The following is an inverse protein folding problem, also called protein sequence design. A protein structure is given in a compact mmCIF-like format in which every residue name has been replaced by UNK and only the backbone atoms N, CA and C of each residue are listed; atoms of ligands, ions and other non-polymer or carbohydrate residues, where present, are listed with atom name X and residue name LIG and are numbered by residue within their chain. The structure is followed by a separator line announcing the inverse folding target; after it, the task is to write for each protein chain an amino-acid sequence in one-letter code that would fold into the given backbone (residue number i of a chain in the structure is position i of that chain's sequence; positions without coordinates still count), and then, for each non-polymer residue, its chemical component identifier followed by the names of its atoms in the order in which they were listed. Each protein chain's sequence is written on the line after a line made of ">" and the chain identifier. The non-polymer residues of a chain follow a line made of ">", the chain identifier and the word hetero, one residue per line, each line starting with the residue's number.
data_IF_458739471680
#
_entry.id   IF_458739471680
#
_cell.length_a   1.000
_cell.length_b   1.000
_cell.length_c   1.000
_cell.angle_alpha   90.00
_cell.angle_beta   90.00
_cell.angle_gamma   90.00
#
_symmetry.space_group_name_H-M   'P 1'
#
loop_
_entity.id
_entity.type
_entity.pdbx_description
1 polymer ?
#
# COMPACT_ATOMS: atom_id res chain seq x y z
N UNK A 1 -1.05 5.79 -34.42
CA UNK A 1 -1.88 6.63 -33.31
C UNK A 1 -1.16 6.28 -32.02
N UNK A 2 -0.83 7.01 -31.30
CA UNK A 2 -0.48 6.39 -29.91
C UNK A 2 -1.36 5.38 -29.28
N UNK A 3 -0.55 4.83 -28.11
CA UNK A 3 -1.31 3.65 -27.67
C UNK A 3 -1.77 4.53 -26.63
N UNK A 4 -3.29 4.46 -25.70
CA UNK A 4 -3.95 4.37 -24.27
C UNK A 4 -2.80 4.59 -23.21
N UNK A 5 -2.64 5.51 -22.46
CA UNK A 5 -1.57 5.42 -21.45
C UNK A 5 -2.62 4.42 -20.65
N UNK A 6 -1.81 3.15 -19.92
CA UNK A 6 -2.28 2.34 -19.36
C UNK A 6 -2.42 2.22 -17.65
N UNK A 7 -0.94 2.86 -17.30
CA UNK A 7 -0.49 3.01 -15.86
C UNK A 7 -0.67 4.74 -15.72
N UNK A 8 -1.04 5.16 -14.50
CA UNK A 8 -0.96 7.07 -14.38
C UNK A 8 0.03 6.46 -12.58
N UNK A 9 1.51 6.89 -12.47
CA UNK A 9 2.02 7.00 -10.99
C UNK A 9 1.99 8.34 -10.32
N UNK A 10 1.07 8.35 -9.35
CA UNK A 10 0.88 9.75 -8.85
C UNK A 10 1.75 9.99 -7.45
N UNK A 11 2.86 10.74 -7.21
CA UNK A 11 3.70 10.61 -6.17
C UNK A 11 3.64 12.26 -5.77
N UNK A 12 3.63 12.03 -4.16
CA UNK A 12 3.82 13.40 -3.72
C UNK A 12 4.97 13.57 -2.76
N UNK A 13 5.83 14.11 -3.51
CA UNK A 13 7.11 14.50 -3.07
C UNK A 13 7.82 15.86 -3.21
N UNK A 14 8.23 16.47 -1.77
CA UNK A 14 9.13 17.53 -1.90
C UNK A 14 10.32 17.54 -2.10
N UNK A 15 11.32 16.27 -2.26
CA UNK A 15 12.52 15.66 -2.26
C UNK A 15 12.89 14.92 -3.99
N UNK A 16 13.21 16.40 -5.08
CA UNK A 16 13.74 15.97 -6.12
C UNK A 16 14.53 14.97 -6.21
N UNK A 17 15.31 14.10 -5.20
CA UNK A 17 16.26 13.31 -5.17
C UNK A 17 15.82 11.55 -5.06
N UNK A 18 14.27 12.06 -4.11
CA UNK A 18 13.59 10.60 -3.56
C UNK A 18 12.89 10.77 -5.33
N UNK A 19 11.94 11.42 -5.66
CA UNK A 19 11.46 11.56 -6.52
C UNK A 19 11.86 11.32 -8.09
N UNK A 20 13.22 11.54 -8.34
CA UNK A 20 13.45 11.03 -9.11
C UNK A 20 14.09 9.73 -9.39
N UNK A 21 14.57 8.81 -8.00
CA UNK A 21 15.11 7.42 -7.47
C UNK A 21 13.90 6.57 -7.81
N UNK A 22 12.41 7.16 -7.17
CA UNK A 22 11.12 6.62 -7.36
C UNK A 22 10.45 6.52 -9.10
N UNK A 23 10.81 7.04 -9.95
CA UNK A 23 10.57 7.65 -10.79
C UNK A 23 10.98 6.60 -11.88
N UNK A 24 12.46 6.30 -11.74
CA UNK A 24 13.43 5.46 -12.72
C UNK A 24 13.14 4.16 -12.34
N UNK A 25 12.53 3.78 -11.08
CA UNK A 25 12.02 2.27 -10.42
C UNK A 25 10.64 2.11 -11.13
N UNK A 26 9.74 2.92 -11.45
CA UNK A 26 8.44 2.82 -12.04
C UNK A 26 9.02 2.84 -13.53
N UNK A 27 10.04 3.87 -13.95
CA UNK A 27 9.80 3.65 -15.07
C UNK A 27 9.98 2.25 -15.99
N UNK A 28 11.46 1.71 -15.09
CA UNK A 28 11.74 0.12 -15.41
C UNK A 28 10.43 -0.57 -14.76
N UNK A 29 10.08 -1.00 -13.94
CA UNK A 29 8.77 -1.66 -14.05
C UNK A 29 7.75 -1.81 -14.80
N UNK A 30 7.59 -0.38 -15.50
CA UNK A 30 6.30 -0.30 -16.36
C UNK A 30 6.41 -0.14 -17.89
N UNK A 31 8.29 -1.02 -18.48
CA UNK A 31 8.95 -0.64 -19.57
C UNK A 31 7.99 -0.71 -20.94
N UNK A 32 7.39 -2.26 -20.46
CA UNK A 32 6.72 -2.82 -21.66
C UNK A 32 4.49 -2.28 -21.44
N UNK A 33 4.68 -1.44 -20.59
CA UNK A 33 2.93 -0.79 -20.77
C UNK A 33 3.35 0.65 -21.08
N UNK A 34 2.59 1.35 -21.82
CA UNK A 34 2.08 3.05 -21.86
C UNK A 34 1.55 3.37 -20.63
N UNK A 35 2.80 4.29 -19.82
CA UNK A 35 2.63 4.88 -18.46
C UNK A 35 2.75 6.05 -18.70
N UNK A 36 2.31 6.86 -17.35
CA UNK A 36 2.92 8.52 -16.98
C UNK A 36 3.45 8.55 -15.68
N UNK A 37 4.44 8.91 -15.18
CA UNK A 37 4.26 9.73 -13.61
C UNK A 37 3.89 11.20 -13.64
N UNK A 38 3.53 11.28 -12.87
CA UNK A 38 3.12 12.73 -12.55
C UNK A 38 3.42 12.78 -10.46
N UNK A 39 3.75 13.93 -10.97
CA UNK A 39 4.82 14.61 -9.72
C UNK A 39 3.99 15.85 -8.72
N UNK A 40 3.47 15.59 -7.89
CA UNK A 40 3.00 16.91 -7.31
C UNK A 40 3.87 16.75 -6.13
N UNK A 41 4.69 18.40 -6.31
CA UNK A 41 5.98 18.85 -5.38
C UNK A 41 5.60 19.78 -4.05
N UNK A 42 4.35 20.86 -4.30
CA UNK A 42 3.96 21.52 -3.38
C UNK A 42 2.32 21.12 -2.55
N UNK A 43 2.42 19.51 -2.29
CA UNK A 43 1.15 18.87 -1.85
C UNK A 43 0.93 19.50 -0.71
N UNK A 44 -0.32 20.25 -0.14
CA UNK A 44 -0.54 20.38 1.24
C UNK A 44 -0.88 19.26 2.53
N UNK A 45 -1.54 18.16 1.47
CA UNK A 45 -1.84 17.26 2.11
C UNK A 45 -1.68 16.12 1.43
N UNK A 46 -1.70 14.92 1.58
CA UNK A 46 -1.68 13.69 0.33
C UNK A 46 -2.88 13.50 0.05
N UNK A 47 -4.43 13.84 1.13
CA UNK A 47 -5.44 13.60 0.23
C UNK A 47 -5.70 14.75 -0.71
N UNK A 48 -4.73 15.97 -0.71
CA UNK A 48 -5.04 17.20 -1.29
C UNK A 48 -3.84 16.71 -2.90
N UNK A 49 -3.10 16.01 -2.61
CA UNK A 49 -2.20 16.08 -3.57
C UNK A 49 -2.32 14.66 -4.60
N UNK A 50 -2.67 13.79 -4.17
CA UNK A 50 -4.02 12.20 -4.55
C UNK A 50 -4.59 13.01 -5.61
N UNK A 51 -5.77 13.23 -4.97
CA UNK A 51 -6.51 14.49 -5.79
C UNK A 51 -6.09 14.75 -6.88
N UNK A 52 -5.19 15.87 -6.58
CA UNK A 52 -5.08 16.78 -8.07
C UNK A 52 -3.95 15.82 -8.99
N UNK A 53 -3.09 15.00 -8.43
CA UNK A 53 -2.77 13.80 -8.94
C UNK A 53 -4.03 13.03 -10.16
N UNK A 54 -4.75 12.54 -9.40
CA UNK A 54 -5.48 11.80 -10.11
C UNK A 54 -6.57 12.64 -11.13
N UNK A 55 -7.18 14.04 -11.18
CA UNK A 55 -7.05 15.01 -11.93
C UNK A 55 -6.41 14.75 -13.74
N UNK A 56 -4.78 14.91 -13.17
CA UNK A 56 -4.03 14.93 -13.89
C UNK A 56 -4.04 13.38 -14.97
N UNK A 57 -3.79 12.33 -14.45
CA UNK A 57 -4.15 10.91 -14.27
C UNK A 57 -5.11 10.42 -15.84
N UNK A 58 -4.21 10.10 -16.55
CA UNK A 58 -4.77 9.55 -18.45
C UNK A 58 -5.01 8.05 -18.27
N UNK A 59 -3.91 7.37 -17.45
CA UNK A 59 -3.77 6.25 -16.95
C UNK A 59 -5.67 5.23 -16.83
N UNK A 60 -5.81 4.11 -17.64
CA UNK A 60 -6.99 3.23 -16.28
C UNK A 60 -6.68 2.80 -15.20
N UNK A 61 -5.48 2.58 -14.94
CA UNK A 61 -4.92 2.22 -13.61
C UNK A 61 -4.19 3.32 -13.02
N UNK A 62 -4.55 3.27 -11.71
CA UNK A 62 -3.63 4.97 -11.05
C UNK A 62 -2.99 3.99 -9.77
N UNK A 63 -2.09 4.43 -9.82
CA UNK A 63 -1.23 4.28 -8.45
C UNK A 63 -0.76 5.30 -7.99
N UNK A 64 -1.09 5.82 -6.45
CA UNK A 64 -0.88 6.38 -5.55
C UNK A 64 0.39 5.94 -4.94
N UNK A 65 1.99 6.21 -4.90
CA UNK A 65 2.85 5.86 -4.43
C UNK A 65 3.00 7.25 -3.09
N UNK A 66 4.35 6.35 -2.24
CA UNK A 66 4.99 7.02 -1.42
C UNK A 66 6.35 7.54 -2.38
N UNK A 67 7.14 8.32 -2.43
CA UNK A 67 8.56 8.69 -2.94
C UNK A 67 9.67 7.81 -2.05
N UNK A 68 9.75 6.97 -1.59
CA UNK A 68 10.34 6.65 -0.40
C UNK A 68 10.32 4.77 -0.62
N UNK A 69 9.46 4.25 -1.68
CA UNK A 69 9.69 2.93 -1.45
C UNK A 69 10.43 2.56 -3.02
N UNK A 70 10.37 1.36 -2.64
CA UNK A 70 11.28 0.08 -3.66
C UNK A 70 10.88 -1.19 -3.94
N UNK A 71 10.00 -1.26 -5.25
CA UNK A 71 9.21 -2.67 -5.15
C UNK A 71 10.65 -3.27 -6.04
N UNK A 72 10.75 -4.76 -5.87
CA UNK A 72 12.07 -5.73 -6.51
C UNK A 72 11.25 -6.60 -7.21
N UNK A 73 10.17 -6.85 -7.19
CA UNK A 73 9.58 -7.58 -8.39
C UNK A 73 9.39 -6.85 -9.86
N UNK A 74 10.30 -7.19 -10.99
CA UNK A 74 9.80 -6.95 -12.09
C UNK A 74 8.62 -7.40 -12.81
N UNK A 75 7.77 -8.37 -12.29
CA UNK A 75 6.33 -8.79 -13.07
C UNK A 75 5.32 -8.02 -12.13
N UNK A 76 5.90 -6.96 -11.52
CA UNK A 76 4.55 -5.86 -11.00
C UNK A 76 3.65 -5.15 -11.92
N UNK A 77 3.60 -4.81 -13.09
CA UNK A 77 2.85 -4.73 -13.82
C UNK A 77 1.49 -5.68 -14.26
N UNK A 78 2.63 -6.53 -14.89
CA UNK A 78 2.17 -7.64 -15.24
C UNK A 78 0.58 -7.68 -14.18
N UNK A 79 1.23 -8.22 -13.09
CA UNK A 79 0.67 -8.44 -12.23
C UNK A 79 -0.45 -7.58 -11.21
N UNK A 80 -0.52 -6.07 -11.16
CA UNK A 80 -1.19 -5.17 -10.86
C UNK A 80 -2.30 -5.39 -12.22
N UNK A 81 -2.00 -5.51 -13.19
CA UNK A 81 -2.97 -5.31 -14.35
C UNK A 81 -3.88 -6.24 -14.39
N UNK A 82 -3.45 -7.37 -14.24
CA UNK A 82 -4.24 -8.96 -14.10
C UNK A 82 -5.48 -8.80 -12.97
N UNK A 83 -4.47 -8.59 -11.49
CA UNK A 83 -5.51 -8.81 -10.58
C UNK A 83 -6.35 -7.00 -9.82
N UNK A 84 -6.59 -6.01 -10.68
CA UNK A 84 -7.67 -5.38 -11.38
C UNK A 84 -8.77 -5.75 -12.07
N UNK A 85 -8.31 -6.90 -12.10
CA UNK A 85 -9.38 -7.56 -13.11
C UNK A 85 -10.70 -8.52 -12.03
N UNK A 86 -10.33 -8.87 -10.68
CA UNK A 86 -10.80 -9.34 -9.99
C UNK A 86 -10.94 -8.63 -8.60
N UNK A 87 -10.25 -7.00 -8.50
CA UNK A 87 -10.57 -6.49 -7.41
C UNK A 87 -10.66 -5.31 -7.91
N UNK A 88 -11.01 -3.97 -7.24
CA UNK A 88 -10.85 -2.58 -7.58
C UNK A 88 -9.93 -1.91 -6.75
N UNK A 89 -9.08 -2.26 -5.73
CA UNK A 89 -7.84 -1.72 -4.97
C UNK A 89 -7.05 -2.97 -4.47
N UNK A 90 -5.68 -2.43 -4.57
CA UNK A 90 -5.07 -3.38 -4.05
C UNK A 90 -4.02 -2.96 -2.94
N UNK A 91 -3.41 -3.11 -2.31
CA UNK A 91 -2.06 -2.84 -1.88
C UNK A 91 -1.20 -3.54 -1.60
N UNK A 92 -0.02 -3.09 -0.45
CA UNK A 92 1.25 -4.25 0.28
C UNK A 92 1.02 -4.55 1.99
N UNK A 93 0.11 -4.07 2.65
CA UNK A 93 -0.22 -4.69 3.97
C UNK A 93 -1.89 -4.06 4.28
N UNK A 94 -2.67 -4.64 5.04
CA UNK A 94 -3.97 -4.46 5.45
C UNK A 94 -4.82 -4.98 6.05
N UNK A 95 -5.79 -4.73 6.61
CA UNK A 95 -6.39 -5.98 7.58
C UNK A 95 -8.00 -6.44 6.99
N UNK A 96 -8.43 -7.48 7.34
CA UNK A 96 -9.60 -8.13 7.22
C UNK A 96 -11.09 -7.50 8.08
N UNK A 97 -10.23 -6.91 9.20
CA UNK A 97 -10.89 -6.86 10.11
C UNK A 97 -10.47 -5.18 11.01
N UNK A 98 -10.69 -4.18 10.46
CA UNK A 98 -10.30 -2.67 11.18
C UNK A 98 -11.51 -2.98 12.74
N UNK A 99 -10.54 -2.18 13.57
CA UNK A 99 -10.97 -2.25 14.72
C UNK A 99 -10.34 -0.99 15.52
N UNK A 100 -9.41 -0.32 15.19
CA UNK A 100 -9.14 0.90 15.45
C UNK A 100 -8.39 1.64 14.10
N UNK A 101 -8.02 3.13 14.35
CA UNK A 101 -7.17 3.76 13.18
C UNK A 101 -5.71 2.82 13.24
N UNK A 102 -5.50 2.24 13.86
CA UNK A 102 -4.63 1.16 13.49
C UNK A 102 -4.65 0.11 12.93
N UNK A 103 -4.58 -0.34 11.57
CA UNK A 103 -5.15 -1.11 10.82
C UNK A 103 -4.32 -2.30 11.17
N UNK A 104 -2.88 -2.72 11.75
CA UNK A 104 -2.48 -3.35 12.14
C UNK A 104 -2.59 -3.87 13.67
N UNK A 105 -3.80 -3.12 14.51
CA UNK A 105 -4.04 -3.63 15.36
C UNK A 105 -4.70 -4.71 16.11
N UNK A 106 -5.23 -5.28 14.84
CA UNK A 106 -6.14 -6.25 14.70
C UNK A 106 -5.75 -7.90 14.69
N UNK A 107 -4.19 -7.44 14.33
CA UNK A 107 -3.73 -8.68 14.67
C UNK A 107 -3.61 -10.45 13.55
N UNK A 108 -3.23 -11.55 13.70
CA UNK A 108 -3.67 -12.82 13.13
C UNK A 108 -4.74 -12.84 13.30
N UNK A 109 -5.47 -13.79 12.92
CA UNK A 109 -5.63 -13.86 11.46
C UNK A 109 -5.85 -12.77 10.70
N UNK A 110 -6.33 -11.47 10.97
CA UNK A 110 -6.79 -10.48 10.19
C UNK A 110 -6.17 -10.11 9.07
N UNK A 111 -4.63 -9.54 9.61
CA UNK A 111 -3.99 -8.74 8.93
C UNK A 111 -3.20 -9.40 8.10
N UNK A 112 -2.67 -8.94 6.96
CA UNK A 112 -2.41 -9.53 5.67
C UNK A 112 -1.43 -8.83 5.16
N UNK A 113 0.09 -8.84 4.53
CA UNK A 113 0.94 -8.27 4.05
C UNK A 113 2.22 -8.39 4.67
N UNK A 114 3.14 -7.89 3.76
CA UNK A 114 4.72 -7.69 4.26
C UNK A 114 5.22 -6.71 3.96
N UNK A 115 6.67 -6.16 4.54
CA UNK A 115 7.04 -4.84 4.07
C UNK A 115 8.11 -4.66 4.81
N UNK A 116 9.25 -4.49 4.01
CA UNK A 116 10.49 -4.34 4.19
C UNK A 116 10.91 -2.68 5.17
N UNK A 117 10.93 -2.47 6.34
CA UNK A 117 11.33 -1.33 6.61
C UNK A 117 12.66 -1.09 6.86
N UNK A 118 13.37 0.26 6.52
CA UNK A 118 14.82 0.56 6.83
C UNK A 118 14.80 1.53 8.16
N UNK A 119 15.77 1.28 8.97
CA UNK A 119 16.14 1.81 10.54
C UNK A 119 17.43 2.19 10.29
N UNK A 120 17.66 3.35 10.01
CA UNK A 120 19.25 3.73 9.42
C UNK A 120 20.11 2.65 8.97
N UNK A 121 20.83 1.70 9.27
CA UNK A 121 21.56 0.95 9.05
C UNK A 121 21.26 -0.42 8.64
N UNK A 122 19.96 -0.73 9.91
CA UNK A 122 18.81 -2.37 9.31
C UNK A 122 17.79 -2.27 8.92
N UNK A 123 17.45 -3.33 8.53
CA UNK A 123 16.34 -3.52 7.73
C UNK A 123 15.52 -4.59 8.50
N UNK A 124 14.43 -4.31 8.33
CA UNK A 124 13.14 -5.01 9.21
C UNK A 124 12.16 -5.54 8.57
N UNK A 125 11.71 -6.71 8.41
CA UNK A 125 10.56 -7.47 7.43
C UNK A 125 9.59 -7.07 8.31
N UNK A 126 8.90 -7.27 8.22
CA UNK A 126 7.22 -6.78 9.25
C UNK A 126 6.56 -7.88 8.02
N UNK A 127 6.21 -9.03 8.73
CA UNK A 127 4.86 -9.76 8.38
C UNK A 127 3.70 -9.81 8.92
N UNK A 128 2.76 -9.62 8.29
CA UNK A 128 1.44 -10.00 8.89
C UNK A 128 0.60 -10.92 8.08
N UNK A 129 1.11 -11.67 7.30
CA UNK A 129 0.60 -11.93 6.89
C UNK A 129 -0.05 -13.52 7.15
N UNK A 130 -0.84 -14.30 7.30
CA UNK A 130 -1.21 -15.79 7.77
C UNK A 130 -1.63 -16.35 6.61
N UNK A 131 -1.86 -16.19 5.36
CA UNK A 131 -2.13 -16.93 4.22
C UNK A 131 -1.35 -17.04 3.56
N UNK A 132 -1.01 -18.35 2.56
CA UNK A 132 -0.46 -18.54 1.62
C UNK A 132 -0.35 -18.36 -0.04
N UNK A 133 -1.39 -17.51 0.00
CA UNK A 133 -2.36 -16.56 -0.99
C UNK A 133 -1.26 -15.55 -1.99
N UNK A 134 -0.78 -15.36 -3.18
CA UNK A 134 -0.39 -14.04 -3.51
C UNK A 134 -1.10 -13.08 -3.44
N UNK A 135 -2.65 -12.99 -3.64
CA UNK A 135 -3.48 -11.47 -2.83
C UNK A 135 -4.71 -12.32 -1.80
N UNK A 136 -4.29 -11.90 -1.17
CA UNK A 136 -5.63 -11.57 0.37
C UNK A 136 -6.48 -10.70 -0.06
N UNK A 137 -7.59 -11.39 -0.11
CA UNK A 137 -9.19 -10.89 -0.36
C UNK A 137 -9.70 -10.38 1.04
N UNK A 138 -10.49 -10.08 1.18
CA UNK A 138 -11.66 -9.65 2.26
C UNK A 138 -10.91 -8.68 2.57
N UNK A 139 -10.42 -7.79 2.30
CA UNK A 139 -9.73 -6.88 3.00
C UNK A 139 -10.58 -5.82 3.33
N UNK A 140 -10.28 -4.65 4.31
CA UNK A 140 -11.43 -3.68 4.78
C UNK A 140 -10.64 -2.37 4.65
N UNK A 141 -9.41 -2.54 4.85
CA UNK A 141 -8.13 -0.98 4.70
C UNK A 141 -7.19 -1.73 3.87
N UNK A 142 -6.33 -1.12 3.11
CA UNK A 142 -4.86 -1.05 3.05
C UNK A 142 -4.13 0.26 3.32
N UNK A 143 -2.64 -0.25 4.07
CA UNK A 143 -1.77 1.00 4.31
C UNK A 143 -1.53 1.68 2.72
N UNK A 144 -1.37 2.64 2.92
CA UNK A 144 -0.75 3.89 2.04
C UNK A 144 0.26 3.79 1.63
N UNK A 145 1.24 2.93 1.83
CA UNK A 145 2.48 2.87 0.98
C UNK A 145 2.23 2.64 -0.55
N UNK A 146 1.48 2.47 -0.99
CA UNK A 146 1.43 2.29 -2.02
C UNK A 146 -0.40 1.57 -2.58
N UNK A 147 -0.73 2.80 -3.59
CA UNK A 147 -2.20 1.97 -2.88
C UNK A 147 -2.81 2.07 -5.00
N UNK A 148 -2.79 1.13 -5.33
CA UNK A 148 -2.92 0.84 -6.96
C UNK A 148 -4.83 0.24 -7.11
N UNK A 149 -5.26 1.10 -8.05
CA UNK A 149 -6.56 0.62 -8.69
C UNK A 149 -7.29 1.52 -9.58
N UNK A 150 -8.61 1.13 -10.00
CA UNK A 150 -8.28 1.47 -11.58
C UNK A 150 -8.90 2.99 -11.38
N UNK A 151 -8.84 3.67 -12.62
CA UNK A 151 -9.08 5.67 -11.69
C UNK A 151 -10.76 5.79 -11.74
N UNK A 152 -11.35 4.88 -12.81
CA UNK A 152 -13.20 5.01 -12.10
C UNK A 152 -13.38 4.67 -10.76
N UNK A 153 -12.52 3.50 -10.18
CA UNK A 153 -12.96 3.46 -8.57
C UNK A 153 -12.23 4.75 -7.99
N UNK A 154 -11.14 4.97 -8.37
CA UNK A 154 -10.36 6.29 -7.73
C UNK A 154 -11.31 7.52 -7.72
N UNK A 155 -11.77 7.95 -8.35
CA UNK A 155 -12.51 8.94 -8.80
C UNK A 155 -13.73 8.76 -8.02
N UNK A 156 -14.87 7.84 -8.18
CA UNK A 156 -16.26 7.82 -7.42
C UNK A 156 -15.42 7.95 -5.82
N UNK A 157 -14.82 7.19 -5.41
CA UNK A 157 -14.34 7.58 -3.62
C UNK A 157 -13.64 8.62 -3.28
N UNK A 158 -12.68 9.05 -4.13
CA UNK A 158 -11.86 10.15 -4.13
C UNK A 158 -11.12 10.26 -2.33
N UNK A 159 -10.27 11.40 -2.12
CA UNK A 159 -9.96 11.37 -1.20
C UNK A 159 -10.42 12.32 -0.34
N UNK A 160 -10.62 12.54 1.12
CA UNK A 160 -11.25 13.17 1.61
C UNK A 160 -10.63 14.47 2.11
N UNK A 161 -9.73 15.18 1.24
CA UNK A 161 -8.81 16.17 1.53
C UNK A 161 -9.29 17.45 2.55
N UNK A 162 -10.67 17.54 2.84
CA UNK A 162 -11.08 18.58 3.65
C UNK A 162 -10.90 17.65 5.15
N UNK A 163 -11.61 16.30 5.69
CA UNK A 163 -10.83 16.07 6.57
C UNK A 163 -9.21 16.04 7.26
N UNK A 164 -9.22 14.85 6.20
CA UNK A 164 -7.49 14.52 6.22
C UNK A 164 -6.36 15.67 5.56
N UNK A 165 -6.29 16.49 6.24
CA UNK A 165 -5.74 18.11 5.05
C UNK A 165 -3.99 17.87 5.89
N UNK A 166 -3.92 16.69 6.21
CA UNK A 166 -2.32 16.47 6.18
C UNK A 166 -1.93 15.20 5.80
N UNK A 167 -1.09 14.62 6.77
CA UNK A 167 -0.10 12.88 5.97
C UNK A 167 -0.54 11.90 6.50
N UNK A 168 -1.72 11.86 7.43
CA UNK A 168 -1.94 10.65 7.99
C UNK A 168 -3.42 10.10 7.75
N UNK A 169 -3.86 9.30 7.66
CA UNK A 169 -4.99 8.38 7.63
C UNK A 169 -6.11 8.65 6.66
N UNK A 170 -5.13 9.43 5.60
CA UNK A 170 -5.65 9.36 4.36
C UNK A 170 -6.00 8.38 3.54
N UNK A 171 -5.23 7.05 3.72
CA UNK A 171 -4.86 5.73 2.96
C UNK A 171 -6.13 4.96 3.59
N UNK A 172 -6.24 5.37 5.05
CA UNK A 172 -7.40 4.30 5.72
C UNK A 172 -9.05 4.64 5.51
N UNK A 173 -8.74 5.69 5.53
CA UNK A 173 -10.50 6.82 5.04
C UNK A 173 -10.60 6.13 3.83
N UNK A 174 -10.17 6.03 2.71
CA UNK A 174 -10.30 6.43 1.45
C UNK A 174 -10.40 4.70 1.10
N UNK A 175 -9.74 3.73 1.54
CA UNK A 175 -9.81 2.69 1.42
C UNK A 175 -10.75 1.87 2.58
N UNK A 176 -11.20 2.31 3.47
CA UNK A 176 -11.98 1.80 4.26
C UNK A 176 -13.45 2.68 4.01
N UNK A 177 -13.76 3.89 3.03
CA UNK A 177 -14.73 4.41 2.04
C UNK A 177 -15.35 3.59 1.24
N UNK A 178 -13.95 3.02 0.68
CA UNK A 178 -14.30 2.06 -0.87
C UNK A 178 -14.62 0.91 -0.56
N UNK A 179 -14.39 0.00 0.46
CA UNK A 179 -14.98 -1.02 1.26
C UNK A 179 -16.50 -0.94 1.89
N UNK A 180 -16.96 0.38 2.36
CA UNK A 180 -18.38 0.70 2.55
C UNK A 180 -18.76 1.02 1.22
N UNK A 181 -18.52 1.04 0.59
CA UNK A 181 -19.40 1.09 -0.81
C UNK A 181 -19.12 0.05 -1.60
N UNK A 182 -18.97 -0.95 -1.00
CA UNK A 182 -18.63 -2.50 -1.37
C UNK A 182 -17.62 -2.69 -2.50
N UNK A 183 -16.52 -1.81 -2.69
CA UNK A 183 -15.33 -2.47 -3.55
C UNK A 183 -14.81 -3.31 -2.81
N UNK A 184 -14.13 -4.15 -3.38
CA UNK A 184 -13.10 -5.09 -3.35
C UNK A 184 -11.70 -5.04 -3.63
N UNK A 185 -11.43 -4.84 -1.90
CA UNK A 185 -10.30 -4.37 -1.70
C UNK A 185 -9.18 -6.02 -1.61
N UNK A 186 -7.82 -5.76 -2.16
CA UNK A 186 -7.08 -7.07 -1.93
C UNK A 186 -5.32 -6.55 -1.35
N UNK A 187 -4.54 -7.25 -0.90
CA UNK A 187 -3.34 -7.16 -0.52
C UNK A 187 -2.82 -8.10 -1.34
N UNK A 188 -1.39 -8.05 -2.17
CA UNK A 188 -0.70 -8.56 -2.79
C UNK A 188 0.66 -8.85 -1.90
N UNK A 189 0.32 -10.45 -1.24
CA UNK A 189 1.83 -11.00 -0.60
C UNK A 189 3.16 -11.27 -1.37
N UNK A 190 3.03 -10.68 -2.78
CA UNK A 190 3.92 -11.74 -3.23
C UNK A 190 4.84 -11.03 -3.89
N UNK A 191 4.79 -9.38 -4.00
CA UNK A 191 5.56 -8.38 -4.36
C UNK A 191 6.82 -8.06 -3.25
N UNK A 192 7.86 -8.22 -3.20
CA UNK A 192 8.72 -7.61 -2.40
C UNK A 192 8.97 -6.21 -2.29
N UNK A 193 8.41 -5.80 -1.16
CA UNK A 193 8.67 -3.97 -1.66
C UNK A 193 9.55 -3.12 0.02
N UNK A 194 10.27 -2.58 -0.25
CA UNK A 194 11.32 -1.67 0.65
C UNK A 194 10.29 -0.72 0.97
N UNK A 195 10.16 0.25 2.55
CA UNK A 195 9.98 0.82 2.42
C UNK A 195 11.18 2.33 3.30
N UNK A 196 11.84 3.10 2.76
CA UNK A 196 12.76 3.49 3.41
C UNK A 196 12.32 4.22 4.82
N UNK A 197 11.39 4.42 4.90
CA UNK A 197 10.79 5.39 6.34
C UNK A 197 9.97 3.99 7.58
N UNK A 198 9.82 4.28 8.53
CA UNK A 198 8.67 3.85 9.41
C UNK A 198 7.89 5.08 9.67
N UNK A 199 6.42 4.52 9.42
CA UNK A 199 5.51 5.43 10.16
C UNK A 199 5.93 6.14 11.42
N UNK A 200 5.64 7.60 11.08
CA UNK A 200 5.52 8.36 12.50
C UNK A 200 4.20 8.11 12.84
N UNK A 201 3.99 7.74 14.46
CA UNK A 201 2.70 7.83 15.24
C UNK A 201 3.23 8.46 16.23
N UNK A 202 3.25 9.84 15.10
CA UNK A 202 2.84 11.41 16.52
C UNK A 202 2.01 11.65 17.14
N UNK A 203 1.82 12.65 18.13
CA UNK A 203 0.32 13.56 18.07
C UNK A 203 -0.90 13.75 16.79
N UNK A 204 0.03 14.35 15.43
CA UNK A 204 -0.72 14.72 14.74
C UNK A 204 -1.27 13.23 13.84
N UNK A 205 -0.95 12.45 14.35
CA UNK A 205 -1.28 11.01 14.15
C UNK A 205 -2.63 10.39 14.80
N UNK A 206 -2.19 10.24 15.82
CA UNK A 206 -3.55 10.84 16.87
C UNK A 206 -5.14 11.44 16.77
N UNK A 207 -4.08 12.91 15.86
CA UNK A 207 -5.70 13.38 15.87
C UNK A 207 -6.30 13.12 14.98
N UNK A 208 -5.62 12.54 14.06
CA UNK A 208 -6.59 12.19 12.86
C UNK A 208 -6.94 11.15 12.44
N UNK A 209 -6.66 10.10 13.87
CA UNK A 209 -6.93 9.10 13.84
C UNK A 209 -8.49 8.87 14.53
N UNK A 210 -8.45 10.26 15.45
CA UNK A 210 -10.08 10.49 16.46
C UNK A 210 -10.80 11.00 15.52
N UNK A 211 -10.42 12.00 13.77
CA UNK A 211 -11.27 12.36 12.78
C UNK A 211 -11.52 11.16 12.17
N UNK A 212 -10.78 10.30 11.91
CA UNK A 212 -11.18 9.05 11.33
C UNK A 212 -12.30 7.99 12.03
N UNK A 213 -12.04 7.67 13.39
CA UNK A 213 -13.26 6.99 14.23
C UNK A 213 -14.19 7.81 14.49
N UNK A 214 -14.22 9.27 14.47
CA UNK A 214 -15.61 10.00 14.70
C UNK A 214 -16.16 9.64 13.14
N UNK A 215 -15.76 9.71 12.11
CA UNK A 215 -16.19 9.54 10.88
C UNK A 215 -16.51 8.20 10.44
N UNK A 216 -16.48 7.39 10.82
CA UNK A 216 -16.78 5.94 10.79
C UNK A 216 -17.16 4.95 12.17
N UNK A 217 -17.56 5.83 12.82
CA UNK A 217 -18.22 5.38 14.38
C UNK A 217 -19.50 4.57 14.29
N UNK A 218 -20.08 4.47 13.13
CA UNK A 218 -21.47 3.39 12.90
C UNK A 218 -21.12 2.04 12.64
N UNK A 219 -19.96 1.85 11.79
CA UNK A 219 -19.43 0.28 12.14
C UNK A 219 -18.05 0.04 13.33
N UNK A 220 -17.36 0.91 13.05
CA UNK A 220 -16.01 0.58 14.06
C UNK A 220 -16.41 0.24 15.55
N UNK A 221 -15.90 -0.71 16.00
CA UNK A 221 -15.90 -1.78 16.83
C UNK A 221 -15.62 -0.37 17.55
N UNK A 222 -15.79 -0.87 19.27
CA UNK A 222 -15.19 -0.35 20.35
C UNK A 222 -13.56 -0.50 20.47
N UNK A 223 -12.93 0.24 20.55
CA UNK A 223 -10.86 -0.09 20.64
C UNK A 223 -10.74 -1.34 21.11
N UNK A 224 -9.47 -2.27 20.53
CA UNK A 224 -9.13 -3.83 20.54
C UNK A 224 -7.82 -2.83 20.99
N UNK A 225 -7.35 -4.22 21.66
CA UNK A 225 -5.80 -4.39 21.98
C UNK A 225 -4.79 -4.40 20.90
N UNK A 226 -4.03 -3.38 20.80
CA UNK A 226 -3.30 -3.46 20.16
C UNK A 226 -2.25 -4.75 19.65
N UNK A 227 -2.47 -5.54 18.64
CA UNK A 227 -0.93 -6.40 18.40
C UNK A 227 -0.22 -5.89 17.49
N UNK A 228 0.79 -6.68 17.45
CA UNK A 228 2.50 -6.02 16.39
C UNK A 228 2.56 -7.72 15.98
N UNK A 229 2.85 -7.15 14.05
CA UNK A 229 3.72 -7.87 13.43
C UNK A 229 4.85 -8.86 13.78
N UNK A 230 4.69 -10.13 13.30
CA UNK A 230 6.41 -10.41 13.13
C UNK A 230 7.41 -10.18 12.59
N UNK A 231 8.12 -9.35 13.43
CA UNK A 231 9.57 -8.78 12.73
C UNK A 231 10.25 -9.85 12.35
N UNK A 232 10.93 -9.48 11.08
CA UNK A 232 12.77 -10.35 11.38
C UNK A 232 13.44 -9.48 10.84
N UNK A 233 14.31 -9.28 11.70
CA UNK A 233 15.41 -8.27 11.74
C UNK A 233 16.62 -8.93 10.76
N UNK A 234 17.09 -8.19 9.79
CA UNK A 234 18.21 -8.04 8.98
C UNK A 234 19.42 -7.18 9.40
N UNK A 235 20.93 -7.33 9.11
CA UNK A 235 21.57 -6.44 8.89
C UNK A 235 21.72 -5.81 7.41
N UNK A 236 21.90 -4.20 7.66
CA UNK A 236 22.23 -3.31 6.07
C UNK A 236 22.69 -4.29 4.99
N UNK A 237 23.34 -5.09 4.84
CA UNK A 237 23.98 -6.54 3.89
C UNK A 237 22.42 -6.86 3.06
N UNK A 238 21.45 -6.94 3.62
CA UNK A 238 19.97 -7.74 3.04
C UNK A 238 19.59 -6.60 2.08
N UNK A 239 19.93 -5.19 2.44
CA UNK A 239 19.62 -3.68 1.68
C UNK A 239 20.23 -4.02 0.24
N UNK A 240 21.37 -4.14 0.49
CA UNK A 240 22.32 -4.24 -0.79
C UNK A 240 22.21 -5.40 -1.61
N UNK A 241 21.36 -6.36 -0.94
CA UNK A 241 21.63 -7.66 -1.96
C UNK A 241 19.82 -7.79 -1.89
N UNK A 242 19.26 -7.24 -2.74
CA UNK A 242 17.78 -7.54 -3.15
C UNK A 242 17.28 -8.81 -3.25
N UNK A 243 18.29 -10.00 -3.89
CA UNK A 243 17.97 -11.18 -3.85
C UNK A 243 18.04 -12.11 -2.58
N UNK A 244 18.51 -11.31 -1.64
CA UNK A 244 18.41 -12.37 -0.16
C UNK A 244 17.72 -11.93 0.27
N UNK A 245 16.92 -10.54 0.52
CA UNK A 245 15.59 -9.84 0.66
C UNK A 245 14.77 -10.71 -0.16
N UNK A 246 14.75 -10.62 -1.34
CA UNK A 246 13.50 -11.47 -2.04
C UNK A 246 13.77 -13.36 -1.45
N UNK A 247 14.37 -13.61 -1.35
CA UNK A 247 14.90 -15.01 -0.76
C UNK A 247 13.63 -15.13 0.93
N UNK A 248 14.37 -14.50 1.37
CA UNK A 248 13.76 -13.73 2.59
C UNK A 248 12.22 -13.99 2.66
N UNK A 249 11.71 -13.16 1.65
CA UNK A 249 10.57 -12.85 1.66
C UNK A 249 9.89 -13.82 1.09
N UNK A 250 10.27 -14.81 0.33
CA UNK A 250 9.37 -16.09 -0.12
C UNK A 250 9.55 -16.97 1.09
N UNK A 251 10.22 -17.44 1.62
CA UNK A 251 10.68 -18.22 2.81
C UNK A 251 9.48 -17.73 3.72
N UNK A 252 9.45 -16.51 4.43
CA UNK A 252 8.69 -16.03 5.76
C UNK A 252 7.50 -15.94 5.20
N UNK A 253 7.22 -15.43 3.81
CA UNK A 253 5.83 -15.65 3.39
C UNK A 253 5.19 -16.93 2.29
N UNK A 254 5.63 -17.80 2.27
CA UNK A 254 5.19 -18.77 1.20
C UNK A 254 5.32 -19.80 1.72
N UNK A 255 6.76 -20.35 2.44
CA UNK A 255 7.25 -21.39 2.35
C UNK A 255 6.70 -22.11 3.65
N UNK A 256 6.00 -21.69 4.71
CA UNK A 256 5.56 -21.82 5.76
C UNK A 256 3.84 -22.44 5.41
N UNK A 257 3.24 -22.13 4.19
CA UNK A 257 2.40 -23.05 3.74
C UNK A 257 2.07 -23.89 2.80
N UNK A 258 3.12 -24.71 2.82
CA UNK A 258 3.54 -26.18 2.05
C UNK A 258 2.93 -27.45 2.36
N UNK A 259 1.76 -26.96 3.97
CA UNK A 259 1.09 -28.10 4.85
C UNK A 259 -0.18 -27.98 4.65
N UNK A 260 -1.12 -27.41 3.80
CA UNK A 260 -2.37 -27.43 3.71
C UNK A 260 -2.60 -27.00 2.34
N UNK A 261 -3.11 -28.27 1.53
CA UNK A 261 -3.89 -28.37 0.19
C UNK A 261 -5.38 -28.67 1.40
N UNK A 262 -6.33 -27.80 1.15
CA UNK A 262 -7.51 -28.42 1.46
C UNK A 262 -7.67 -29.24 0.24
N UNK A 263 -8.11 -30.49 0.59
CA UNK A 263 -8.77 -31.52 -0.31
C UNK A 263 -10.46 -30.67 -0.67
N UNK A 264 -10.62 -30.63 -1.72
CA UNK A 264 -11.66 -30.29 -2.64
C UNK A 264 -12.58 -29.39 -1.75
#
# INVERSE_FOLDING_TARGET
>A
MTQPIRFSIVICSINSLKFAEVSEMYESLLAGFPHQIVGIHDARSLAEGYNRGLRRARGDIVVFSHDDILILDQDFARKIDARLQDFDILGFAGTRRLESEYWWGAGKPWTAGAIAVTHGSNITLSVWNTDPWPVVDGIQVIDGLCIMTRQETAREIGFDEAVFDGFHLYDLDFSFSAWRAGKKLGVCCDIPTIHASCGDFCEAYRQYGRLFLAKHQDILPPSASLAHPRQIGGRATLLSDSRALVATWRREVFQRSAFVRPVR
#
